data_IF_826449340683
#
_entry.id   IF_826449340683
#
_cell.length_a   1.000
_cell.length_b   1.000
_cell.length_c   1.000
_cell.angle_alpha   90.00
_cell.angle_beta   90.00
_cell.angle_gamma   90.00
#
_symmetry.space_group_name_H-M   'P 1'
#
loop_
_entity.id
_entity.type
_entity.pdbx_description
1 polymer ?
#
# COMPACT_ATOMS: atom_id res chain seq x y z
N UNK A 1 -27.31 -16.80 5.61
CA UNK A 1 -25.99 -16.26 6.00
C UNK A 1 -25.25 -16.94 7.54
N UNK A 2 -25.15 -18.43 7.44
CA UNK A 2 -25.17 -19.02 8.55
C UNK A 2 -24.04 -18.29 9.69
N UNK A 3 -24.01 -17.93 10.78
CA UNK A 3 -23.21 -17.12 11.67
C UNK A 3 -21.73 -17.94 11.91
N UNK A 4 -20.82 -16.92 11.88
CA UNK A 4 -19.85 -17.45 12.64
C UNK A 4 -19.45 -18.65 13.34
N UNK A 5 -19.21 -19.87 13.40
CA UNK A 5 -18.92 -20.51 14.30
C UNK A 5 -18.83 -20.42 15.41
N UNK A 6 -19.63 -20.82 17.23
CA UNK A 6 -18.73 -20.25 17.89
C UNK A 6 -17.63 -19.99 18.26
N UNK A 7 -16.48 -18.91 18.60
CA UNK A 7 -15.41 -18.83 19.05
C UNK A 7 -15.43 -19.63 20.07
N UNK A 8 -13.98 -19.88 20.29
CA UNK A 8 -13.47 -20.49 21.53
C UNK A 8 -13.27 -19.02 22.73
N UNK A 9 -12.94 -19.31 23.64
CA UNK A 9 -12.59 -18.37 24.65
C UNK A 9 -11.52 -18.04 24.30
N UNK A 10 -10.41 -19.45 23.82
CA UNK A 10 -9.02 -18.31 23.58
C UNK A 10 -8.74 -18.99 21.89
N UNK A 11 -8.19 -18.07 21.42
CA UNK A 11 -7.21 -18.23 19.79
C UNK A 11 -6.22 -19.92 20.13
N UNK A 12 -5.99 -20.68 19.30
CA UNK A 12 -4.69 -21.15 19.20
C UNK A 12 -4.06 -19.67 18.64
N UNK A 13 -2.32 -20.49 18.67
CA UNK A 13 -1.30 -19.56 18.00
C UNK A 13 -1.60 -18.86 16.53
N UNK A 14 -2.28 -20.13 15.66
CA UNK A 14 -1.69 -19.94 14.32
C UNK A 14 -3.23 -18.89 13.94
N UNK A 15 -4.42 -18.90 14.60
CA UNK A 15 -5.77 -18.33 14.72
C UNK A 15 -5.35 -16.79 15.39
N UNK A 16 -5.39 -16.77 16.63
CA UNK A 16 -4.52 -15.56 16.99
C UNK A 16 -3.36 -14.90 16.08
N UNK A 17 -2.62 -15.34 15.43
CA UNK A 17 -1.66 -14.63 14.54
C UNK A 17 -2.36 -13.91 13.52
N UNK A 18 -3.58 -15.08 12.52
CA UNK A 18 -4.02 -14.73 11.76
C UNK A 18 -4.85 -13.14 12.04
N UNK A 19 -5.33 -13.37 13.24
CA UNK A 19 -6.63 -12.06 13.53
C UNK A 19 -5.46 -11.21 14.25
N UNK A 20 -4.70 -11.24 14.45
CA UNK A 20 -4.00 -10.08 14.40
C UNK A 20 -3.03 -9.44 13.33
N UNK A 21 -2.77 -10.05 12.33
CA UNK A 21 -2.11 -10.02 10.86
C UNK A 21 -3.29 -8.73 9.95
N UNK A 22 -4.66 -9.66 10.39
CA UNK A 22 -5.85 -9.39 9.55
C UNK A 22 -5.73 -7.32 10.78
N UNK A 23 -6.13 -7.59 11.77
CA UNK A 23 -5.80 -6.24 12.21
C UNK A 23 -5.10 -5.10 12.06
N UNK A 24 -3.89 -5.46 12.12
CA UNK A 24 -2.60 -4.44 11.73
C UNK A 24 -3.09 -4.14 10.19
N UNK A 25 -3.11 -5.08 9.67
CA UNK A 25 -3.62 -4.88 7.55
C UNK A 25 -4.60 -3.78 8.32
N UNK A 26 -5.61 -4.10 8.72
CA UNK A 26 -7.12 -3.10 8.83
C UNK A 26 -6.42 -1.86 9.69
N UNK A 27 -5.85 -1.30 10.36
CA UNK A 27 -5.07 -0.02 10.98
C UNK A 27 -4.26 0.43 9.72
N UNK A 28 -3.12 -0.16 9.37
CA UNK A 28 -2.70 0.36 8.35
C UNK A 28 -3.11 1.16 7.02
N UNK A 29 -4.66 0.37 6.78
CA UNK A 29 -4.91 0.76 5.65
C UNK A 29 -5.88 2.10 6.13
N UNK A 30 -6.89 2.13 7.17
CA UNK A 30 -6.97 2.89 7.96
C UNK A 30 -6.39 4.35 8.14
N UNK A 31 -5.05 4.07 8.93
CA UNK A 31 -4.22 5.02 8.47
C UNK A 31 -3.44 5.81 7.32
N UNK A 32 -3.44 5.06 6.32
CA UNK A 32 -3.67 5.67 5.21
C UNK A 32 -4.77 6.75 4.74
N UNK A 33 -6.10 5.96 4.58
CA UNK A 33 -6.83 6.59 4.15
C UNK A 33 -7.40 7.56 5.38
N UNK A 34 -6.58 8.02 6.24
CA UNK A 34 -6.94 8.92 7.01
C UNK A 34 -6.01 10.17 7.03
N UNK A 35 -4.77 9.70 6.07
CA UNK A 35 -4.04 10.56 5.55
C UNK A 35 -4.32 11.18 4.23
N UNK A 36 -5.02 10.68 3.16
CA UNK A 36 -5.84 10.95 2.13
C UNK A 36 -6.99 11.67 2.36
N UNK A 37 -7.71 11.57 3.67
CA UNK A 37 -9.19 12.83 4.06
C UNK A 37 -8.97 13.93 4.70
N UNK A 38 -7.80 13.67 5.49
CA UNK A 38 -7.24 14.79 6.29
C UNK A 38 -5.81 15.29 5.94
N UNK A 39 -6.12 16.77 5.75
CA UNK A 39 -4.79 17.68 5.25
C UNK A 39 -3.73 17.71 6.11
N UNK A 40 -4.21 17.75 7.83
CA UNK A 40 -3.58 17.93 8.75
C UNK A 40 -2.71 16.47 9.21
N UNK A 41 -2.85 14.98 8.70
CA UNK A 41 -2.52 14.08 8.99
C UNK A 41 -1.24 14.13 7.94
N UNK A 42 -1.69 14.34 6.26
CA UNK A 42 -1.03 14.18 5.24
C UNK A 42 0.18 15.59 5.36
N UNK A 43 -0.05 16.37 6.33
CA UNK A 43 0.86 17.56 6.35
C UNK A 43 2.23 17.01 7.58
N UNK A 44 1.68 16.17 8.54
CA UNK A 44 2.94 15.36 9.33
C UNK A 44 3.21 14.14 8.11
N UNK A 45 2.91 13.62 7.70
CA UNK A 45 3.56 12.18 6.97
C UNK A 45 4.33 13.46 6.04
N UNK A 46 4.07 14.60 5.36
CA UNK A 46 5.07 15.12 4.43
C UNK A 46 6.07 15.58 5.25
N UNK A 47 5.92 16.23 6.27
CA UNK A 47 7.17 16.63 7.28
C UNK A 47 8.12 15.56 7.73
N UNK A 48 7.73 14.18 7.80
CA UNK A 48 8.24 13.12 7.80
C UNK A 48 9.01 12.29 6.58
N UNK A 49 8.83 13.10 5.75
CA UNK A 49 9.47 12.34 4.70
C UNK A 49 8.57 11.16 3.63
N UNK A 50 7.46 10.61 4.17
CA UNK A 50 6.88 9.87 4.20
C UNK A 50 5.61 9.87 3.03
N UNK A 51 5.16 11.72 2.60
CA UNK A 51 4.36 12.08 1.94
C UNK A 51 5.29 13.54 1.17
N UNK A 52 4.57 13.81 -0.24
CA UNK A 52 5.29 15.04 -0.64
C UNK A 52 3.90 15.28 -1.85
N UNK A 53 3.44 17.02 -2.09
CA UNK A 53 3.42 17.51 -2.59
C UNK A 53 4.03 17.62 -3.91
N UNK A 54 3.88 17.92 -5.22
CA UNK A 54 4.54 18.17 -6.67
C UNK A 54 3.96 18.77 -7.00
N UNK A 55 4.38 19.83 -7.90
CA UNK A 55 3.74 20.11 -9.07
C UNK A 55 4.60 19.05 -10.75
N UNK A 56 3.35 19.16 -11.54
CA UNK A 56 3.87 18.24 -13.10
C UNK A 56 4.79 19.37 -13.90
N UNK A 57 5.69 19.03 -14.07
CA UNK A 57 6.55 20.21 -15.05
C UNK A 57 6.46 19.85 -16.33
N UNK A 58 6.56 18.60 -16.49
CA UNK A 58 6.61 17.28 -17.96
C UNK A 58 6.75 16.19 -17.60
N UNK A 59 5.58 15.35 -18.85
CA UNK A 59 5.47 14.20 -19.09
C UNK A 59 5.72 13.80 -20.48
N UNK A 60 6.56 12.78 -20.35
CA UNK A 60 7.53 12.26 -21.49
C UNK A 60 6.49 10.42 -21.50
N UNK A 61 6.19 10.66 -22.35
CA UNK A 61 5.17 9.03 -22.89
C UNK A 61 6.72 7.97 -23.41
N UNK A 62 6.58 6.89 -22.21
CA UNK A 62 7.84 5.82 -22.37
C UNK A 62 6.85 4.52 -22.66
N UNK A 63 7.67 3.38 -22.94
CA UNK A 63 6.92 2.24 -22.88
C UNK A 63 8.12 1.02 -22.74
N UNK A 64 7.53 -0.35 -21.85
CA UNK A 64 8.47 -1.27 -21.94
C UNK A 64 8.58 -1.62 -23.18
N UNK A 65 9.98 -2.10 -23.18
CA UNK A 65 10.89 -3.07 -24.33
C UNK A 65 10.23 -4.68 -24.21
N UNK A 66 9.08 -4.55 -24.75
CA UNK A 66 8.76 -6.11 -25.05
C UNK A 66 7.90 -6.29 -26.39
N UNK A 67 7.66 -7.53 -26.83
CA UNK A 67 6.87 -7.89 -27.88
C UNK A 67 4.88 -7.37 -27.96
N UNK A 68 4.71 -6.73 -26.58
CA UNK A 68 3.76 -6.24 -26.43
C UNK A 68 3.93 -4.79 -25.34
N UNK A 69 4.21 -3.88 -26.10
CA UNK A 69 4.71 -2.62 -25.06
C UNK A 69 3.81 -2.17 -24.56
N UNK A 70 3.66 -1.63 -23.26
CA UNK A 70 3.19 -1.26 -22.22
C UNK A 70 3.73 0.51 -21.41
N UNK A 71 2.45 1.31 -21.78
CA UNK A 71 2.86 2.00 -21.32
C UNK A 71 3.78 2.87 -20.25
N UNK A 72 4.80 3.19 -19.68
CA UNK A 72 5.73 3.96 -18.70
C UNK A 72 6.25 5.35 -18.51
N UNK A 73 4.41 6.56 -19.23
CA UNK A 73 5.31 7.41 -18.69
C UNK A 73 6.54 8.02 -17.93
N UNK A 74 7.03 8.82 -17.92
CA UNK A 74 8.16 9.50 -17.19
C UNK A 74 7.52 11.15 -16.71
N UNK A 75 7.28 11.54 -15.31
CA UNK A 75 6.57 12.72 -15.23
C UNK A 75 7.70 13.08 -13.88
N UNK A 76 7.84 14.05 -14.69
CA UNK A 76 9.25 15.15 -13.85
C UNK A 76 7.79 15.91 -13.11
N UNK A 77 8.85 16.20 -11.45
CA UNK A 77 7.88 16.80 -10.42
C UNK A 77 8.73 17.91 -9.79
N UNK A 78 8.33 18.80 -9.94
CA UNK A 78 8.62 19.88 -9.15
C UNK A 78 8.68 20.00 -7.38
N UNK A 79 9.28 19.87 -6.77
CA UNK A 79 8.69 19.96 -5.11
C UNK A 79 9.88 20.87 -4.43
N UNK A 80 9.88 21.15 -3.46
CA UNK A 80 10.46 21.93 -1.84
C UNK A 80 10.71 20.82 -0.88
N UNK A 81 10.08 19.98 -1.26
CA UNK A 81 9.73 19.06 0.14
C UNK A 81 10.93 17.90 -0.36
N UNK A 82 11.52 16.91 0.59
CA UNK A 82 12.98 15.97 0.72
C UNK A 82 11.79 15.15 1.68
N UNK A 83 11.35 14.11 0.44
CA UNK A 83 10.44 13.34 0.78
C UNK A 83 12.06 11.93 0.92
N UNK A 84 11.45 10.90 1.77
CA UNK A 84 12.70 9.69 2.34
C UNK A 84 12.66 8.52 0.58
N UNK A 85 13.10 9.74 -0.85
CA UNK A 85 13.19 8.32 -1.63
C UNK A 85 14.44 7.55 -2.26
N UNK A 86 14.53 6.30 -2.06
CA UNK A 86 15.24 5.94 -2.61
C UNK A 86 15.78 4.97 -4.06
N UNK A 87 16.55 4.33 -4.44
CA UNK A 87 16.55 3.83 -5.43
C UNK A 87 15.28 3.00 -5.95
N UNK A 88 14.16 3.30 -7.06
CA UNK A 88 13.14 2.52 -7.33
C UNK A 88 12.01 2.44 -6.14
N UNK A 89 12.21 3.26 -5.35
CA UNK A 89 11.40 3.60 -4.35
C UNK A 89 9.95 3.57 -4.98
N UNK A 90 8.89 2.66 -4.67
CA UNK A 90 7.65 3.30 -4.90
C UNK A 90 6.95 4.61 -4.37
N UNK A 91 5.67 4.89 -5.31
CA UNK A 91 4.86 6.66 -4.83
C UNK A 91 3.68 6.22 -5.33
N UNK A 92 2.88 6.71 -4.88
CA UNK A 92 1.49 6.12 -4.42
C UNK A 92 0.65 7.42 -4.76
N UNK A 93 -0.38 8.40 -6.02
CA UNK A 93 -1.46 9.07 -6.14
C UNK A 93 -2.75 8.28 -5.85
N UNK A 94 -3.58 9.55 -5.42
CA UNK A 94 -5.01 8.82 -5.47
C UNK A 94 -5.64 9.00 -6.56
N UNK A 95 -5.91 8.35 -7.56
CA UNK A 95 -6.80 8.30 -8.61
C UNK A 95 -8.29 7.91 -8.81
N UNK A 96 -9.07 8.75 -8.75
CA UNK A 96 -10.47 8.26 -8.32
C UNK A 96 -10.84 7.77 -7.35
N UNK A 97 -10.25 7.65 -6.19
CA UNK A 97 -10.05 7.06 -4.86
C UNK A 97 -9.09 5.71 -5.07
N UNK A 98 -8.53 5.46 -6.18
CA UNK A 98 -7.85 4.17 -5.66
C UNK A 98 -6.11 4.30 -6.32
N UNK A 99 -5.36 3.73 -5.22
CA UNK A 99 -4.14 4.03 -5.53
C UNK A 99 -3.61 3.65 -6.83
N UNK A 100 -2.66 4.87 -7.88
CA UNK A 100 -2.20 4.42 -8.75
C UNK A 100 -0.36 4.46 -8.05
N UNK A 101 0.02 3.34 -8.42
CA UNK A 101 1.87 3.36 -8.28
C UNK A 101 2.78 3.74 -9.89
N UNK A 102 3.82 4.78 -8.90
CA UNK A 102 4.74 4.90 -9.42
C UNK A 102 6.04 4.65 -9.07
N UNK A 103 6.97 4.90 -9.81
CA UNK A 103 8.56 4.47 -9.23
C UNK A 103 9.66 5.70 -9.31
N UNK A 104 10.17 6.03 -8.18
CA UNK A 104 11.16 6.91 -8.49
C UNK A 104 12.27 6.53 -9.02
N UNK A 105 12.50 7.03 -10.44
CA UNK A 105 13.63 6.59 -11.18
C UNK A 105 15.29 7.95 -11.23
N UNK A 106 15.03 9.15 -10.39
CA UNK A 106 16.07 9.80 -10.15
C UNK A 106 15.59 11.23 -9.97
N UNK A 107 16.91 12.06 -9.25
CA UNK A 107 16.42 13.71 -9.37
C UNK A 107 16.68 14.09 -11.25
N UNK A 108 15.80 15.14 -11.70
CA UNK A 108 16.09 15.35 -13.07
C UNK A 108 17.27 16.08 -13.40
N UNK A 109 18.49 16.07 -14.18
CA UNK A 109 20.07 16.80 -14.04
C UNK A 109 19.70 18.23 -13.41
N UNK A 110 20.15 18.50 -12.77
CA UNK A 110 20.41 19.79 -11.81
C UNK A 110 20.18 21.47 -12.14
N UNK A 111 19.18 21.69 -12.13
CA UNK A 111 19.12 23.29 -12.43
C UNK A 111 19.95 24.00 -11.48
N UNK A 112 20.52 25.30 -11.82
CA UNK A 112 21.42 25.74 -10.64
C UNK A 112 21.08 25.93 -9.47
N UNK A 113 22.56 25.58 -8.67
CA UNK A 113 22.55 25.25 -7.18
C UNK A 113 21.63 26.42 -6.28
N UNK A 114 20.73 25.50 -5.77
CA UNK A 114 19.45 26.56 -5.13
C UNK A 114 17.68 26.37 -6.15
N UNK A 115 17.70 25.70 -6.69
CA UNK A 115 16.23 25.10 -7.51
C UNK A 115 15.93 24.06 -6.98
N UNK A 116 14.60 24.12 -6.95
CA UNK A 116 13.40 22.89 -6.47
C UNK A 116 14.18 21.74 -7.16
N UNK A 117 14.34 20.43 -6.14
CA UNK A 117 14.37 19.29 -6.70
C UNK A 117 13.49 18.56 -7.54
N UNK A 118 13.69 18.29 -8.79
CA UNK A 118 13.02 17.90 -10.29
C UNK A 118 13.07 16.41 -9.36
N UNK A 119 12.10 15.90 -9.72
CA UNK A 119 12.07 14.11 -9.00
C UNK A 119 11.08 13.74 -10.48
N UNK A 120 11.73 12.70 -11.06
CA UNK A 120 11.91 11.79 -12.64
C UNK A 120 10.83 10.55 -11.88
N UNK A 121 9.52 10.57 -12.32
CA UNK A 121 8.56 9.77 -11.85
C UNK A 121 7.99 8.26 -12.69
N UNK A 122 8.48 7.52 -12.68
CA UNK A 122 7.83 6.36 -13.65
C UNK A 122 6.10 5.72 -12.95
N UNK A 123 5.22 6.58 -13.60
CA UNK A 123 3.34 5.79 -13.97
C UNK A 123 3.96 3.98 -14.22
N UNK A 124 3.23 3.08 -13.49
CA UNK A 124 3.35 1.81 -13.95
C UNK A 124 2.32 1.08 -13.65
N UNK A 125 0.93 1.82 -13.53
CA UNK A 125 -0.32 0.91 -13.28
C UNK A 125 -1.45 2.10 -13.85
N UNK A 126 -3.14 1.45 -13.58
CA UNK A 126 -4.06 2.07 -13.68
C UNK A 126 -4.32 2.79 -14.94
N UNK A 127 -3.35 2.90 -16.07
CA UNK A 127 -3.14 3.40 -17.74
C UNK A 127 -4.37 2.88 -18.52
N UNK A 128 -5.10 1.47 -17.85
CA UNK A 128 -6.03 0.93 -18.36
C UNK A 128 -4.93 -0.27 -19.07
N UNK A 129 -5.39 -1.46 -20.61
CA UNK A 129 -5.11 -2.30 -20.89
C UNK A 129 -4.43 -2.05 -22.30
N UNK A 130 -4.98 -1.06 -22.82
CA UNK A 130 -4.39 -0.45 -24.14
C UNK A 130 -3.08 0.11 -24.63
N UNK A 131 -2.49 0.20 -25.63
CA UNK A 131 -0.93 0.94 -25.66
C UNK A 131 -1.28 2.27 -25.62
N UNK A 132 -2.67 3.07 -25.73
CA UNK A 132 -2.71 4.29 -25.44
C UNK A 132 -3.28 4.29 -23.84
N UNK A 133 -3.01 5.34 -22.88
CA UNK A 133 -3.21 5.63 -21.79
C UNK A 133 -4.84 5.47 -21.56
N UNK A 134 -5.47 5.37 -20.59
CA UNK A 134 -6.98 5.75 -20.46
C UNK A 134 -7.01 7.11 -20.25
N UNK A 135 -7.72 8.08 -20.37
CA UNK A 135 -8.07 9.39 -20.33
C UNK A 135 -7.89 9.58 -18.97
N UNK A 136 -6.94 10.58 -18.34
CA UNK A 136 -7.22 11.06 -17.09
C UNK A 136 -6.26 10.36 -15.95
N UNK A 137 -5.58 9.04 -16.64
CA UNK A 137 -4.90 7.89 -15.98
C UNK A 137 -3.14 8.89 -15.74
N UNK A 138 -2.60 9.60 -17.02
CA UNK A 138 -1.37 10.20 -16.72
C UNK A 138 -1.74 11.95 -16.53
N UNK A 139 -1.19 12.34 -15.62
CA UNK A 139 -1.38 13.71 -15.20
C UNK A 139 -1.02 14.89 -16.06
N UNK A 140 -1.13 15.70 -15.89
CA UNK A 140 -0.94 17.02 -16.99
C UNK A 140 -0.24 17.65 -16.36
N UNK A 141 1.00 18.41 -17.41
CA UNK A 141 1.75 19.31 -17.07
C UNK A 141 0.75 20.66 -15.90
N UNK A 142 1.35 21.71 -14.91
CA UNK A 142 0.65 21.82 -13.97
C UNK A 142 -0.23 21.74 -13.20
N UNK A 143 -0.81 20.29 -13.27
CA UNK A 143 -1.31 19.56 -11.93
C UNK A 143 -0.23 19.35 -10.70
N UNK A 144 -0.93 19.80 -9.57
CA UNK A 144 -0.60 19.44 -8.45
C UNK A 144 -1.34 18.21 -7.18
N UNK A 145 0.05 17.74 -7.16
CA UNK A 145 -0.47 15.85 -7.17
C UNK A 145 -0.05 15.74 -5.51
N UNK A 146 -0.71 15.32 -4.61
CA UNK A 146 -0.17 14.65 -3.29
C UNK A 146 0.37 13.22 -3.46
N UNK A 147 1.47 13.08 -3.53
CA UNK A 147 2.90 11.71 -3.35
C UNK A 147 2.51 10.96 -2.21
N UNK A 148 2.37 9.83 -2.15
CA UNK A 148 2.50 9.09 -0.52
C UNK A 148 3.70 7.94 -0.67
N UNK A 149 4.41 7.74 0.18
CA UNK A 149 5.54 6.55 -0.10
C UNK A 149 4.79 5.33 0.31
N UNK A 150 4.15 5.34 1.29
CA UNK A 150 2.97 4.54 1.47
C UNK A 150 2.03 3.65 0.62
N UNK A 151 1.38 2.21 0.30
CA UNK A 151 0.41 2.14 -0.33
C UNK A 151 -0.97 2.52 0.48
N UNK A 152 -2.04 3.11 0.06
CA UNK A 152 -3.21 3.03 0.18
C UNK A 152 -4.17 1.45 0.52
N UNK A 153 -3.57 0.56 0.14
CA UNK A 153 -4.38 -0.58 0.22
C UNK A 153 -3.32 -1.65 0.50
N UNK A 154 -3.35 -1.76 1.64
CA UNK A 154 -1.99 -2.96 2.29
C UNK A 154 -2.37 -4.21 1.97
N UNK A 155 -1.32 -5.09 1.76
CA UNK A 155 -1.78 -6.14 0.79
C UNK A 155 -0.76 -6.96 2.38
N UNK A 156 -1.82 -8.23 3.00
CA UNK A 156 -1.89 -9.01 4.26
C UNK A 156 -0.36 -9.70 3.22
N UNK A 157 0.64 -9.92 4.45
CA UNK A 157 1.56 -10.77 4.34
C UNK A 157 1.01 -11.97 3.77
N UNK A 158 2.16 -12.76 3.68
CA UNK A 158 2.33 -14.34 3.00
C UNK A 158 1.31 -15.02 4.66
N UNK A 159 0.86 -16.19 3.36
CA UNK A 159 -0.07 -16.94 4.46
C UNK A 159 0.13 -17.40 5.71
N UNK A 160 0.48 -17.53 6.83
CA UNK A 160 0.53 -18.24 8.31
C UNK A 160 0.97 -19.80 7.88
N UNK A 161 1.26 -20.70 8.01
CA UNK A 161 1.43 -21.85 8.02
C UNK A 161 0.17 -22.59 8.58
N UNK A 162 -0.46 -23.63 8.12
CA UNK A 162 -1.49 -24.74 9.01
C UNK A 162 -0.59 -25.08 10.78
N UNK A 163 -1.06 -25.00 11.65
CA UNK A 163 -0.73 -25.19 13.19
C UNK A 163 0.15 -26.66 12.87
N UNK A 164 -0.23 -27.83 12.21
CA UNK A 164 1.10 -28.45 12.24
C UNK A 164 1.92 -28.77 11.51
N UNK A 165 1.95 -27.50 10.83
CA UNK A 165 3.45 -27.19 9.95
C UNK A 165 4.05 -26.12 10.69
N UNK A 166 3.83 -25.28 11.97
CA UNK A 166 4.42 -24.48 12.30
C UNK A 166 5.33 -24.58 13.17
N UNK A 167 6.53 -23.70 12.55
CA UNK A 167 7.78 -25.19 13.13
C UNK A 167 8.33 -24.46 14.74
N UNK A 168 9.13 -25.65 15.52
CA UNK A 168 8.89 -25.21 16.52
C UNK A 168 10.83 -25.41 16.92
N UNK A 169 11.56 -24.81 17.82
CA UNK A 169 12.60 -24.96 18.03
C UNK A 169 12.70 -25.45 19.75
N UNK A 170 12.63 -26.83 19.44
CA UNK A 170 12.94 -28.22 21.07
C UNK A 170 11.25 -28.15 21.07
N UNK A 171 11.15 -29.78 21.57
CA UNK A 171 10.21 -30.12 22.24
C UNK A 171 8.60 -30.37 21.29
N UNK A 172 9.08 -30.91 20.16
CA UNK A 172 8.12 -31.10 19.06
C UNK A 172 6.93 -30.31 18.41
N UNK A 173 5.98 -30.59 17.37
CA UNK A 173 5.00 -29.23 17.40
C UNK A 173 4.27 -29.42 18.72
N UNK A 174 3.35 -28.44 19.41
CA UNK A 174 3.15 -27.95 19.97
C UNK A 174 1.79 -28.91 20.01
N UNK A 175 1.47 -30.01 20.93
CA UNK A 175 0.91 -31.16 21.24
C UNK A 175 -0.70 -30.18 21.13
N UNK A 176 -1.00 -30.75 20.01
CA UNK A 176 -2.23 -30.67 20.13
C UNK A 176 -3.38 -29.96 21.62
N UNK A 177 -3.40 -28.84 21.76
CA UNK A 177 -3.55 -28.32 23.23
C UNK A 177 -4.79 -29.47 23.81
N UNK A 178 -3.83 -30.25 24.74
CA UNK A 178 -4.75 -31.01 25.61
C UNK A 178 -5.90 -30.68 25.23
N UNK A 179 -6.54 -29.55 25.68
CA UNK A 179 -7.86 -28.82 25.44
C UNK A 179 -8.01 -27.71 23.95
N UNK A 180 -8.60 -28.20 23.10
CA UNK A 180 -8.79 -27.63 22.24
C UNK A 180 -10.30 -27.24 22.76
N UNK A 181 -10.45 -26.05 24.06
CA UNK A 181 -11.29 -26.20 24.76
C UNK A 181 -12.82 -25.86 23.92
N UNK A 182 -13.70 -26.71 24.22
CA UNK A 182 -15.35 -26.98 23.30
C UNK A 182 -16.11 -25.99 23.35
N UNK A 183 -16.32 -24.94 21.91
CA UNK A 183 -17.07 -24.38 21.85
C UNK A 183 -18.51 -23.96 23.05
N UNK A 184 -18.88 -23.12 23.84
CA UNK A 184 -20.04 -22.38 24.27
C UNK A 184 -20.84 -23.25 24.00
N UNK A 185 -22.22 -24.08 24.20
CA UNK A 185 -23.58 -24.17 23.44
C UNK A 185 -24.28 -23.53 23.32
N UNK A 186 -24.63 -23.00 21.62
CA UNK A 186 -25.37 -22.36 21.13
C UNK A 186 -26.44 -22.03 22.03
N UNK A 187 -27.04 -20.87 22.18
CA UNK A 187 -28.15 -20.60 23.80
C UNK A 187 -29.52 -20.15 22.86
N UNK A 188 -30.35 -20.15 23.58
CA UNK A 188 -31.78 -19.56 23.21
C UNK A 188 -31.93 -18.24 22.94
N UNK A 189 -30.63 -17.41 23.12
CA UNK A 189 -30.70 -15.94 23.13
C UNK A 189 -29.69 -15.56 22.22
N UNK A 190 -28.92 -16.34 21.67
CA UNK A 190 -28.21 -16.49 20.28
C UNK A 190 -28.76 -16.67 19.07
N UNK A 191 -30.41 -16.64 19.08
CA UNK A 191 -31.36 -17.08 17.77
C UNK A 191 -32.42 -16.05 17.68
N UNK A 192 -32.03 -14.63 18.05
CA UNK A 192 -33.01 -13.59 18.05
C UNK A 192 -32.74 -12.80 17.26
#
# INVERSE_FOLDING_TARGET
>A
RAGEPPQPRRDDAVTAARKLAARETAQAQLEAQEALDDPLVLAGRRLAGEAFLGEVAEVEMTYTESKRPSPRPLVTVRTDERPHLGERTKVYRSLDGKPQTAEFVGYAAEGPAGAESALVLRITDRMGRGREPAPGSVPEPGERIAWTLFEHDQRGGPALPDAENTPWTHGGPPGAAEDAEKPDPVTAEDLL
#
